data_IF_705249150696
#
_entry.id   IF_705249150696
#
_cell.length_a   1.000
_cell.length_b   1.000
_cell.length_c   1.000
_cell.angle_alpha   90.00
_cell.angle_beta   90.00
_cell.angle_gamma   90.00
#
_symmetry.space_group_name_H-M   'P 1'
#
loop_
_entity.id
_entity.type
_entity.pdbx_description
1 polymer ?
#
# COMPACT_ATOMS: atom_id res chain seq x y z
N UNK A 1 34.10 8.52 -2.99
CA UNK A 1 34.51 8.28 -2.89
C UNK A 1 34.35 8.53 -2.90
N UNK A 2 33.81 8.27 -3.50
CA UNK A 2 34.40 7.76 -3.61
C UNK A 2 34.55 7.50 -3.47
N UNK A 3 34.16 7.49 -3.85
CA UNK A 3 35.00 6.83 -3.57
C UNK A 3 34.84 6.64 -3.40
N UNK A 4 34.78 5.92 -3.81
CA UNK A 4 34.78 5.42 -3.35
C UNK A 4 34.94 4.93 -2.93
N UNK A 5 34.24 4.74 -3.30
CA UNK A 5 34.17 4.17 -3.24
C UNK A 5 34.46 3.28 -2.80
N UNK A 6 34.25 3.29 -2.87
CA UNK A 6 34.98 2.50 -2.49
C UNK A 6 34.51 1.38 -2.48
N UNK A 7 33.93 1.44 -2.46
CA UNK A 7 34.00 0.10 -2.83
C UNK A 7 33.63 -0.43 -1.62
N UNK A 8 33.03 -1.05 -2.22
CA UNK A 8 32.62 -1.55 -1.40
C UNK A 8 32.14 -1.72 -0.85
N UNK A 9 31.97 -1.90 -0.59
CA UNK A 9 31.98 -2.48 0.35
C UNK A 9 31.59 -2.79 1.46
N UNK A 10 30.83 -3.08 1.03
CA UNK A 10 30.13 -3.01 1.90
C UNK A 10 29.87 -3.65 2.45
N UNK A 11 29.75 -3.62 2.42
CA UNK A 11 29.58 -3.10 3.31
C UNK A 11 29.31 -3.07 3.59
N UNK A 12 29.03 -3.42 3.71
CA UNK A 12 29.15 -2.90 4.35
C UNK A 12 28.59 -2.73 4.53
N UNK A 13 28.38 -3.00 4.85
CA UNK A 13 28.80 -2.55 4.79
C UNK A 13 28.95 -2.37 5.53
N UNK A 14 28.24 -2.24 5.67
CA UNK A 14 28.72 -2.01 5.89
C UNK A 14 28.36 -0.93 6.68
N UNK A 15 28.54 -1.41 6.52
CA UNK A 15 28.83 -0.92 6.78
C UNK A 15 28.19 -0.40 7.03
N UNK A 16 28.44 -0.54 7.02
CA UNK A 16 28.58 0.40 7.40
C UNK A 16 27.63 1.05 7.27
N UNK A 17 27.52 1.17 6.94
CA UNK A 17 26.72 1.45 6.73
C UNK A 17 26.42 1.02 7.74
N UNK A 18 26.15 0.80 8.06
CA UNK A 18 25.94 0.26 8.91
C UNK A 18 26.63 0.25 10.32
N UNK A 19 26.75 0.96 10.50
CA UNK A 19 27.41 0.82 11.46
C UNK A 19 27.42 2.11 12.50
N UNK A 20 27.26 2.84 12.28
CA UNK A 20 27.52 3.65 12.64
C UNK A 20 26.39 3.48 13.49
N UNK A 21 25.89 4.06 13.10
CA UNK A 21 25.41 3.91 13.75
C UNK A 21 24.33 4.47 14.29
N UNK A 22 24.41 5.62 14.63
CA UNK A 22 23.53 6.00 14.99
C UNK A 22 22.47 6.06 14.51
N UNK A 23 22.05 5.65 14.00
CA UNK A 23 21.07 6.02 13.53
C UNK A 23 20.32 4.54 13.58
N UNK A 24 20.06 4.53 15.14
CA UNK A 24 19.01 3.64 15.50
C UNK A 24 17.67 4.52 15.39
N UNK A 25 17.78 5.58 15.19
CA UNK A 25 16.14 6.11 14.98
C UNK A 25 15.88 5.97 13.17
N UNK A 26 16.72 6.25 12.72
CA UNK A 26 16.59 5.50 11.06
C UNK A 26 15.85 4.11 11.28
N UNK A 27 16.78 3.98 11.68
CA UNK A 27 16.33 2.25 11.72
C UNK A 27 14.96 1.97 12.33
N UNK A 28 14.70 2.61 13.52
CA UNK A 28 13.25 2.34 13.77
C UNK A 28 12.50 2.99 13.07
N UNK A 29 12.37 3.66 12.00
CA UNK A 29 11.54 4.55 10.95
C UNK A 29 11.69 3.84 9.53
N UNK A 30 12.16 2.61 9.73
CA UNK A 30 12.29 1.97 8.56
C UNK A 30 10.98 1.04 8.35
N UNK A 31 10.77 1.04 7.13
CA UNK A 31 9.47 0.39 6.57
C UNK A 31 8.24 1.23 6.58
N UNK A 32 6.52 0.33 6.86
CA UNK A 32 5.90 1.44 6.73
C UNK A 32 5.09 1.07 7.55
N UNK A 33 4.39 1.50 7.97
CA UNK A 33 3.10 1.57 8.98
C UNK A 33 1.79 0.72 8.40
N UNK A 34 1.53 -0.29 9.50
CA UNK A 34 0.99 -1.08 9.24
C UNK A 34 -0.58 -0.18 9.67
N UNK A 35 -1.71 -0.53 8.92
CA UNK A 35 -3.03 0.47 9.61
C UNK A 35 -3.86 -0.35 10.09
N UNK A 36 -3.92 -1.92 9.74
CA UNK A 36 -5.19 -2.61 10.09
C UNK A 36 -5.12 -4.01 9.13
N UNK A 37 -6.37 -4.18 9.02
CA UNK A 37 -7.29 -5.28 7.57
C UNK A 37 -8.10 -4.38 7.06
N UNK A 38 -8.20 -5.02 5.59
CA UNK A 38 -9.09 -4.65 5.15
C UNK A 38 -9.76 -5.54 4.09
N UNK A 39 -10.91 -5.69 3.79
CA UNK A 39 -11.78 -6.76 3.33
C UNK A 39 -12.82 -5.52 2.11
N UNK A 40 -13.79 -6.33 1.96
CA UNK A 40 -14.58 -5.45 1.03
C UNK A 40 -15.58 -4.90 1.90
N UNK A 41 -15.34 -3.55 2.01
CA UNK A 41 -16.09 -2.48 2.28
C UNK A 41 -15.49 -2.67 4.48
N UNK A 42 -14.30 -1.82 4.47
CA UNK A 42 -14.09 -1.89 5.83
C UNK A 42 -13.64 -0.10 6.28
N UNK A 43 -14.63 -0.11 7.55
CA UNK A 43 -15.03 0.87 8.47
C UNK A 43 -13.50 1.84 8.13
N UNK A 44 -13.87 3.09 8.16
CA UNK A 44 -12.30 3.76 7.99
C UNK A 44 -12.16 4.03 9.28
N UNK A 45 -12.36 3.92 10.14
CA UNK A 45 -12.30 3.72 11.57
C UNK A 45 -10.96 2.96 11.80
N UNK A 46 -11.11 1.67 11.61
CA UNK A 46 -10.55 0.40 11.34
C UNK A 46 -8.93 0.14 11.05
N UNK A 47 -8.59 1.29 10.08
CA UNK A 47 -7.33 1.46 9.08
C UNK A 47 -7.16 2.88 8.87
N UNK A 48 -6.95 3.72 10.45
CA UNK A 48 -6.80 5.05 10.53
C UNK A 48 -5.60 5.09 12.02
N UNK A 49 -5.02 3.90 12.45
CA UNK A 49 -4.09 4.02 13.38
C UNK A 49 -3.13 2.96 13.43
N UNK A 50 -1.94 3.48 13.19
CA UNK A 50 -0.65 2.18 13.06
C UNK A 50 -0.75 1.43 14.18
N UNK A 51 -0.65 0.13 13.94
CA UNK A 51 -0.88 -0.86 14.75
C UNK A 51 0.82 -1.74 14.83
N UNK A 52 1.54 -1.34 13.40
CA UNK A 52 2.84 -1.99 13.81
C UNK A 52 3.16 -1.63 12.41
N UNK A 53 5.02 -1.75 12.37
CA UNK A 53 5.41 -1.40 10.83
C UNK A 53 6.06 -2.62 10.43
N UNK A 54 5.66 -2.59 8.92
CA UNK A 54 6.32 -3.66 8.12
C UNK A 54 7.71 -3.62 7.62
N UNK A 55 8.82 -4.50 7.45
CA UNK A 55 10.22 -3.93 7.20
C UNK A 55 9.51 -4.12 5.31
N UNK A 56 10.08 -3.35 4.79
CA UNK A 56 10.02 -3.07 3.13
C UNK A 56 11.42 -2.77 2.40
N UNK A 57 12.05 -3.51 1.51
CA UNK A 57 12.48 -2.89 1.16
C UNK A 57 12.86 -0.95 0.48
N UNK A 58 13.55 -0.31 0.64
CA UNK A 58 13.51 0.44 -0.03
C UNK A 58 13.22 0.62 -1.14
N UNK A 59 13.90 0.26 -2.27
CA UNK A 59 13.15 -0.05 -4.10
C UNK A 59 11.97 -0.03 -3.80
N UNK A 60 10.64 -0.81 -3.01
CA UNK A 60 9.40 -0.68 -3.48
C UNK A 60 8.71 0.33 -2.70
N UNK A 61 9.45 1.56 -2.55
CA UNK A 61 9.29 2.63 -1.90
C UNK A 61 9.68 3.99 -2.85
N UNK A 62 8.49 4.56 -3.92
CA UNK A 62 9.40 5.17 -4.78
C UNK A 62 8.72 6.68 -4.63
N UNK A 63 8.96 7.31 -3.48
CA UNK A 63 9.02 8.83 -2.88
C UNK A 63 7.23 8.47 -2.19
N UNK A 64 7.41 9.60 -1.35
CA UNK A 64 5.72 9.80 -0.77
C UNK A 64 5.60 9.10 0.43
N UNK A 65 4.51 9.43 0.85
CA UNK A 65 4.32 8.29 2.36
C UNK A 65 3.47 7.16 1.92
N UNK A 66 3.95 5.88 2.48
CA UNK A 66 3.24 4.64 2.32
C UNK A 66 2.45 4.62 3.32
N UNK A 67 1.85 3.32 3.54
CA UNK A 67 1.22 2.30 4.62
C UNK A 67 0.63 0.73 3.75
N UNK A 68 0.70 0.26 5.14
CA UNK A 68 0.54 -1.49 4.61
C UNK A 68 -0.87 -1.67 4.70
N UNK A 69 -1.51 -2.59 4.09
CA UNK A 69 -2.80 -3.17 4.81
C UNK A 69 -2.72 -4.87 4.51
N UNK A 70 -3.53 -5.47 5.07
CA UNK A 70 -3.57 -6.72 5.51
C UNK A 70 -4.89 -7.23 4.75
N UNK A 71 -4.42 -7.92 3.72
CA UNK A 71 -5.43 -7.97 2.73
C UNK A 71 -6.42 -9.15 3.39
N UNK A 72 -7.68 -9.16 3.60
CA UNK A 72 -8.76 -10.27 4.60
C UNK A 72 -9.95 -10.41 3.06
N UNK A 73 -9.86 -11.92 2.90
CA UNK A 73 -10.75 -12.52 1.69
C UNK A 73 -10.00 -12.48 0.38
N UNK A 74 -11.24 -12.73 -0.44
CA UNK A 74 -10.67 -12.94 -2.36
C UNK A 74 -10.83 -12.06 -3.33
N UNK A 75 -11.78 -10.80 -2.68
CA UNK A 75 -12.58 -10.02 -3.55
C UNK A 75 -11.21 -9.40 -5.02
N UNK A 76 -9.83 -9.58 -4.22
CA UNK A 76 -8.75 -8.95 -5.65
C UNK A 76 -7.69 -10.09 -5.89
N UNK A 77 -8.76 -11.81 -5.92
CA UNK A 77 -7.84 -12.67 -6.36
C UNK A 77 -7.22 -12.76 -7.50
N UNK A 78 -8.27 -12.42 -8.75
CA UNK A 78 -7.70 -12.54 -9.99
C UNK A 78 -6.40 -11.27 -10.53
N UNK A 79 -5.89 -10.60 -9.67
CA UNK A 79 -4.90 -9.54 -9.51
C UNK A 79 -3.57 -10.32 -8.57
N UNK A 80 -4.36 -11.32 -8.37
CA UNK A 80 -2.68 -12.22 -7.78
C UNK A 80 -2.60 -11.55 -6.03
N UNK A 81 -3.77 -10.98 -5.70
CA UNK A 81 -3.86 -10.70 -4.58
C UNK A 81 -4.85 -11.31 -3.48
N UNK A 82 -4.24 -12.49 -2.54
CA UNK A 82 -4.68 -13.18 -1.83
C UNK A 82 -4.52 -12.83 -0.29
N UNK A 83 -6.13 -13.51 0.08
CA UNK A 83 -6.14 -13.74 1.59
C UNK A 83 -4.84 -13.80 2.56
N UNK A 84 -4.61 -12.76 3.65
CA UNK A 84 -3.40 -13.10 4.35
C UNK A 84 -2.26 -12.13 3.42
N UNK A 85 -2.21 -11.68 2.34
CA UNK A 85 -1.69 -10.73 1.74
C UNK A 85 -1.38 -9.44 2.61
N UNK A 86 0.13 -8.96 2.41
CA UNK A 86 0.43 -7.54 3.02
C UNK A 86 0.48 -6.74 1.74
N UNK A 87 -0.59 -5.89 1.26
CA UNK A 87 -0.10 -4.94 0.41
C UNK A 87 0.90 -3.25 0.76
N UNK A 88 1.06 -3.06 0.29
CA UNK A 88 1.90 -1.30 0.39
C UNK A 88 1.04 -0.28 -0.88
N UNK A 89 1.10 0.49 0.19
CA UNK A 89 0.07 1.41 -0.84
C UNK A 89 0.96 2.88 -0.62
N UNK A 90 0.91 3.47 -2.06
CA UNK A 90 1.27 4.76 -1.55
C UNK A 90 0.01 5.78 -1.73
N UNK A 91 0.65 6.60 -0.75
CA UNK A 91 -0.71 7.53 -0.34
C UNK A 91 -0.72 8.43 -1.11
N UNK A 92 -2.07 8.82 -1.65
CA UNK A 92 -2.24 9.81 -3.45
C UNK A 92 -3.38 10.04 -3.13
N UNK A 93 -3.87 11.08 -3.37
CA UNK A 93 -5.69 11.36 -3.42
C UNK A 93 -6.33 11.24 -5.05
N UNK A 94 -5.33 11.12 -5.79
CA UNK A 94 -5.85 10.04 -7.29
C UNK A 94 -5.18 9.24 -8.07
N UNK A 95 -5.36 8.53 -8.72
CA UNK A 95 -4.88 7.70 -9.23
C UNK A 95 -5.53 7.97 -11.08
N UNK A 96 -4.78 6.72 -11.53
CA UNK A 96 -5.34 6.79 -13.01
C UNK A 96 -6.59 5.21 -13.45
N UNK A 97 -7.24 5.45 -14.73
CA UNK A 97 -8.39 4.61 -14.95
C UNK A 97 -7.42 3.13 -14.95
N UNK A 98 -7.62 2.27 -13.90
CA UNK A 98 -6.80 1.04 -14.10
C UNK A 98 -6.13 0.51 -13.07
N UNK A 99 -5.88 1.77 -12.05
CA UNK A 99 -5.37 1.55 -11.26
C UNK A 99 -5.81 0.43 -9.62
N UNK A 100 -4.98 0.33 -8.94
CA UNK A 100 -5.92 -0.68 -7.60
C UNK A 100 -5.40 0.16 -7.18
N UNK A 101 -6.24 0.83 -6.40
CA UNK A 101 -6.62 1.71 -5.30
C UNK A 101 -7.46 1.33 -3.95
N UNK A 102 -6.94 1.85 -2.82
CA UNK A 102 -7.86 1.83 -1.88
C UNK A 102 -8.64 3.21 -2.05
N UNK A 103 -9.99 2.68 -1.90
CA UNK A 103 -10.49 3.69 -1.52
C UNK A 103 -11.79 3.96 -0.62
N UNK A 104 -12.00 5.31 -0.21
CA UNK A 104 -13.07 5.55 0.29
C UNK A 104 -14.43 5.72 0.02
N UNK A 105 -15.18 5.63 0.42
CA UNK A 105 -16.95 5.48 -0.38
C UNK A 105 -17.49 6.25 1.31
N UNK A 106 -18.56 7.41 0.39
CA UNK A 106 -18.77 8.03 1.65
C UNK A 106 -18.20 8.48 2.70
N UNK A 107 -17.45 8.49 2.76
CA UNK A 107 -16.27 8.36 4.12
C UNK A 107 -15.96 7.71 5.21
N UNK A 108 -17.45 6.91 4.78
CA UNK A 108 -17.03 5.57 6.06
C UNK A 108 -16.64 4.21 5.72
N UNK A 109 -16.25 3.84 4.46
CA UNK A 109 -15.45 2.51 4.20
C UNK A 109 -14.75 2.44 2.66
N UNK A 110 -13.66 1.89 3.59
CA UNK A 110 -12.57 1.83 2.43
C UNK A 110 -12.81 0.33 2.21
N UNK A 111 -11.81 0.05 0.81
CA UNK A 111 -12.15 -0.98 -0.19
C UNK A 111 -10.47 -0.98 -0.89
N UNK A 112 -10.25 -1.95 -1.44
CA UNK A 112 -9.13 -2.41 -2.07
C UNK A 112 -9.40 -2.58 -3.63
N UNK A 113 -9.84 -1.88 -4.76
CA UNK A 113 -10.33 -2.42 -5.93
C UNK A 113 -9.71 -1.86 -6.80
N UNK A 114 -10.23 -2.22 -8.09
CA UNK A 114 -9.54 -1.52 -9.18
C UNK A 114 -10.01 -0.34 -9.63
N UNK A 115 -9.43 0.65 -9.64
CA UNK A 115 -10.57 2.02 -10.69
C UNK A 115 -10.52 2.37 -12.13
N UNK A 116 -12.23 2.12 -11.99
CA UNK A 116 -12.37 3.18 -13.67
C UNK A 116 -12.91 4.19 -13.35
N UNK A 117 -12.56 5.48 -13.68
CA UNK A 117 -13.53 7.00 -14.30
C UNK A 117 -14.03 6.78 -15.37
N UNK A 118 -14.85 7.23 -14.95
CA UNK A 118 -15.88 7.50 -16.16
C UNK A 118 -16.19 9.02 -16.12
N UNK A 119 -16.27 10.01 -16.53
CA UNK A 119 -16.98 11.36 -16.45
C UNK A 119 -16.98 11.36 -15.09
N UNK A 120 -18.29 11.69 -14.76
CA UNK A 120 -18.44 11.79 -12.95
C UNK A 120 -19.15 10.56 -12.60
N UNK A 121 -18.64 9.36 -13.08
CA UNK A 121 -19.19 8.08 -12.58
C UNK A 121 -17.85 7.61 -11.92
N UNK A 122 -17.71 7.05 -10.85
CA UNK A 122 -16.45 5.50 -10.28
C UNK A 122 -17.05 4.53 -10.52
N UNK A 123 -16.13 3.47 -10.97
CA UNK A 123 -16.87 2.32 -10.75
C UNK A 123 -15.41 1.15 -9.99
N UNK A 124 -15.81 0.87 -8.76
CA UNK A 124 -14.80 0.41 -7.93
C UNK A 124 -15.04 -1.50 -8.96
N UNK A 125 -14.21 -1.92 -9.38
CA UNK A 125 -14.19 -3.16 -9.70
C UNK A 125 -13.01 -4.03 -8.95
N UNK A 126 -13.63 -5.66 -8.22
CA UNK A 126 -13.10 -6.31 -7.70
C UNK A 126 -12.62 -7.02 -8.93
N UNK A 127 -11.67 -7.69 -8.48
CA UNK A 127 -10.75 -9.00 -9.55
C UNK A 127 -11.20 -10.21 -9.13
N UNK A 128 -12.74 -10.84 -9.07
CA UNK A 128 -13.21 -12.04 -9.01
C UNK A 128 -14.15 -11.94 -9.53
N UNK A 129 -14.37 -13.09 -9.94
CA UNK A 129 -15.73 -13.38 -11.13
C UNK A 129 -16.76 -13.54 -10.07
N UNK A 130 -16.99 -14.12 -9.31
CA UNK A 130 -18.09 -13.66 -8.49
C UNK A 130 -18.86 -12.64 -7.97
N UNK A 131 -18.27 -11.83 -8.12
CA UNK A 131 -18.34 -10.54 -7.47
C UNK A 131 -18.43 -9.39 -8.60
N UNK A 132 -19.70 -8.16 -8.10
CA UNK A 132 -19.79 -7.05 -9.31
C UNK A 132 -19.05 -5.75 -9.23
N UNK A 133 -18.98 -5.04 -9.95
CA UNK A 133 -18.56 -3.69 -10.09
C UNK A 133 -19.37 -2.99 -9.31
N UNK A 134 -18.80 -1.94 -8.26
CA UNK A 134 -19.87 -0.74 -8.17
C UNK A 134 -19.69 0.29 -8.51
N UNK A 135 -20.53 1.31 -8.78
CA UNK A 135 -20.67 2.63 -9.52
C UNK A 135 -21.30 3.17 -9.06
N UNK A 136 -20.92 4.63 -8.71
CA UNK A 136 -20.62 5.59 -7.40
C UNK A 136 -20.27 6.86 -8.30
N UNK A 137 -21.35 7.85 -7.94
CA UNK A 137 -21.09 9.26 -8.07
C UNK A 137 -19.03 9.50 -7.96
N UNK A 138 -18.57 10.60 -8.76
CA UNK A 138 -17.34 10.78 -8.17
C UNK A 138 -17.00 11.65 -6.68
N UNK A 139 -18.48 11.98 -6.36
CA UNK A 139 -18.19 12.97 -5.25
C UNK A 139 -18.23 11.76 -3.97
N UNK A 140 -18.68 10.35 -4.14
CA UNK A 140 -19.17 9.94 -2.87
C UNK A 140 -17.68 9.16 -3.08
N UNK A 141 -16.63 8.81 -3.86
CA UNK A 141 -15.35 7.98 -3.91
C UNK A 141 -14.08 9.38 -3.98
N UNK A 142 -13.17 8.76 -2.84
CA UNK A 142 -11.81 9.47 -2.48
C UNK A 142 -10.56 8.58 -2.37
N UNK A 143 -10.08 8.47 -3.71
CA UNK A 143 -8.81 7.55 -3.57
C UNK A 143 -7.88 8.13 -2.27
N UNK A 144 -7.73 6.87 -1.39
CA UNK A 144 -6.86 6.88 -0.25
C UNK A 144 -5.17 6.52 -0.62
N UNK A 145 -5.27 6.30 -1.79
CA UNK A 145 -4.00 5.75 -1.94
C UNK A 145 -4.25 4.67 -3.16
N UNK A 146 -2.58 4.16 -4.03
CA UNK A 146 -2.79 3.34 -4.54
C UNK A 146 -1.88 1.84 -4.40
N UNK A 147 -2.00 0.98 -5.00
CA UNK A 147 -0.82 -0.73 -4.88
C UNK A 147 0.54 0.18 -5.05
N UNK A 148 1.42 0.03 -4.43
CA UNK A 148 2.59 0.19 -4.78
C UNK A 148 3.80 -1.42 -4.48
N UNK A 149 3.13 -2.13 -3.93
CA UNK A 149 3.73 -3.18 -3.82
C UNK A 149 2.93 -4.59 -2.99
N UNK A 150 3.09 -5.64 -2.81
CA UNK A 150 2.60 -6.94 -2.02
C UNK A 150 3.97 -7.71 -1.64
N UNK A 151 3.21 -7.86 -0.39
CA UNK A 151 4.42 -9.00 0.45
C UNK A 151 3.47 -10.26 1.22
N UNK A 152 4.57 -11.34 0.72
CA UNK A 152 3.69 -12.47 0.45
C UNK A 152 4.61 -13.67 1.42
N UNK A 153 4.27 -14.08 2.57
CA UNK A 153 5.11 -15.12 3.02
C UNK A 153 4.46 -16.35 3.66
N UNK A 154 5.62 -17.30 3.04
CA UNK A 154 4.63 -18.68 3.17
C UNK A 154 4.78 -19.23 4.51
#
# INVERSE_FOLDING_TARGET
MPPKREPFKPAVIENHRYASAPEPTGFEEEGVPLLGRIAAGTPIAAIQHEQSRVPVPPDMLHGGEHFALEVHGDSMIKAGIHDGDTVIIRRCDDARNGDIVVALVDDEEATLKRLHKNGTSIGLEPENDALETQIYSADRVKVQGRLAGLIRVY
#
